data_IF_995024140375
#
_entry.id   IF_995024140375
#
_cell.length_a   1.000
_cell.length_b   1.000
_cell.length_c   1.000
_cell.angle_alpha   90.00
_cell.angle_beta   90.00
_cell.angle_gamma   90.00
#
_symmetry.space_group_name_H-M   'P 1'
#
loop_
_entity.id
_entity.type
_entity.pdbx_description
1 polymer ?
#
# COMPACT_ATOMS: atom_id res chain seq x y z
N UNK A 1 -6.94 8.14 -5.52
CA UNK A 1 -8.07 8.42 -4.84
C UNK A 1 -8.12 10.05 -5.71
N UNK A 2 -9.13 10.50 -5.67
CA UNK A 2 -9.56 11.83 -6.61
C UNK A 2 -10.05 12.71 -5.44
N UNK A 3 -9.28 14.19 -5.52
CA UNK A 3 -9.65 15.15 -5.01
C UNK A 3 -10.02 16.23 -5.69
N UNK A 4 -11.55 16.42 -6.24
CA UNK A 4 -11.68 17.22 -6.84
C UNK A 4 -11.80 18.70 -6.70
N UNK A 5 -11.42 19.34 -5.47
CA UNK A 5 -10.90 20.85 -4.96
C UNK A 5 -9.30 20.72 -3.97
N UNK A 6 -8.48 20.53 -4.33
CA UNK A 6 -6.95 20.68 -3.79
C UNK A 6 -6.06 21.60 -4.35
N UNK A 7 -5.74 22.49 -3.32
CA UNK A 7 -4.24 23.42 -3.75
C UNK A 7 -4.85 24.20 -5.16
N UNK A 8 -6.12 24.38 -5.57
CA UNK A 8 -6.63 25.26 -6.46
C UNK A 8 -7.24 24.50 -7.89
N UNK A 9 -6.95 23.09 -7.77
CA UNK A 9 -7.71 22.35 -8.98
C UNK A 9 -8.04 20.92 -8.54
N UNK A 10 -8.34 19.81 -9.35
CA UNK A 10 -8.45 18.81 -9.45
C UNK A 10 -7.42 18.11 -9.40
N UNK A 11 -6.83 16.97 -8.41
CA UNK A 11 -5.80 16.08 -7.99
C UNK A 11 -6.39 14.91 -7.68
N UNK A 12 -5.55 14.36 -8.37
CA UNK A 12 -5.60 12.34 -8.48
C UNK A 12 -4.16 12.40 -7.70
N UNK A 13 -4.28 11.56 -6.04
CA UNK A 13 -3.56 11.04 -5.33
C UNK A 13 -3.17 10.07 -5.44
N UNK A 14 -2.19 9.19 -5.92
CA UNK A 14 -1.85 7.62 -6.27
C UNK A 14 -0.50 7.38 -5.20
N UNK A 15 -1.73 6.38 -4.82
CA UNK A 15 -0.90 5.24 -3.14
C UNK A 15 0.04 4.65 -3.64
N UNK A 16 1.20 4.35 -3.27
CA UNK A 16 2.25 2.67 -3.44
C UNK A 16 3.04 2.71 -2.12
N UNK A 17 3.26 1.51 -2.02
CA UNK A 17 4.33 1.22 -0.62
C UNK A 17 5.52 0.30 -1.56
N UNK A 18 6.63 0.67 -1.04
CA UNK A 18 7.94 -0.10 -1.46
C UNK A 18 8.60 -0.26 -0.64
N UNK A 19 9.85 -1.51 -0.94
CA UNK A 19 10.45 -2.14 0.04
C UNK A 19 11.65 -1.98 -0.33
N UNK A 20 12.53 -1.09 0.63
CA UNK A 20 13.51 -0.53 0.54
C UNK A 20 14.71 -2.10 0.38
N UNK A 21 14.66 -3.26 1.31
CA UNK A 21 15.28 -4.24 1.47
C UNK A 21 15.73 -4.91 0.11
N UNK A 22 14.53 -4.92 -1.32
CA UNK A 22 14.72 -5.71 -1.94
C UNK A 22 15.89 -5.84 -2.93
N UNK A 23 16.07 -6.93 -3.08
CA UNK A 23 17.92 -7.09 -3.46
C UNK A 23 18.49 -5.92 -4.76
N UNK A 24 17.56 -5.78 -5.52
CA UNK A 24 17.59 -4.88 -6.41
C UNK A 24 18.16 -3.54 -6.30
N UNK A 25 17.65 -3.01 -5.51
CA UNK A 25 17.90 -1.53 -4.57
C UNK A 25 18.44 -1.63 -2.91
N UNK A 26 19.33 -2.66 -2.67
CA UNK A 26 19.00 -2.48 -1.24
C UNK A 26 20.56 -1.52 -1.05
N UNK A 27 21.62 -1.70 -1.93
CA UNK A 27 22.72 -0.74 -1.58
C UNK A 27 22.87 0.61 -1.46
N UNK A 28 21.69 1.13 -2.94
CA UNK A 28 21.38 2.32 -2.69
C UNK A 28 20.83 2.76 -1.42
N UNK A 29 19.69 2.28 -1.13
CA UNK A 29 18.88 1.93 0.23
C UNK A 29 19.69 2.47 1.13
N UNK A 30 21.04 1.69 1.88
CA UNK A 30 21.47 1.60 2.23
C UNK A 30 22.47 2.73 2.64
N UNK A 31 22.49 3.40 1.78
CA UNK A 31 23.53 4.67 1.34
C UNK A 31 23.07 6.05 1.78
N UNK A 32 21.31 6.04 0.98
CA UNK A 32 20.44 7.11 1.13
C UNK A 32 18.72 7.41 1.71
N UNK A 33 18.80 7.73 2.54
CA UNK A 33 17.31 7.45 3.09
C UNK A 33 16.35 8.11 2.04
N UNK A 34 15.50 7.44 1.42
CA UNK A 34 14.29 7.43 1.27
C UNK A 34 14.96 7.52 -0.78
N UNK A 35 15.76 7.25 -1.43
CA UNK A 35 16.51 6.85 -2.47
C UNK A 35 15.46 6.24 -3.17
N UNK A 36 14.88 4.90 -2.73
CA UNK A 36 14.08 3.79 -3.31
C UNK A 36 12.26 4.59 -3.42
N UNK A 37 12.34 5.29 -2.43
CA UNK A 37 10.71 6.24 -2.24
C UNK A 37 10.69 7.14 -4.02
N UNK A 38 11.61 7.99 -3.49
CA UNK A 38 12.17 9.05 -4.78
C UNK A 38 12.04 8.42 -5.95
N UNK A 39 12.90 7.26 -6.36
CA UNK A 39 13.13 6.39 -7.84
C UNK A 39 11.50 5.82 -7.74
N UNK A 40 10.56 5.54 -7.11
CA UNK A 40 9.58 4.74 -7.65
C UNK A 40 8.26 6.51 -7.40
N UNK A 41 8.69 7.52 -6.77
CA UNK A 41 7.67 8.56 -7.56
C UNK A 41 7.86 8.89 -8.98
N UNK A 42 9.19 8.82 -9.22
CA UNK A 42 9.59 9.45 -10.43
C UNK A 42 8.98 8.21 -11.62
N UNK A 43 9.47 6.58 -11.20
CA UNK A 43 8.88 5.66 -11.67
C UNK A 43 7.28 5.95 -12.10
N UNK A 44 6.25 6.36 -11.07
CA UNK A 44 4.92 6.25 -11.35
C UNK A 44 4.86 7.67 -12.04
N UNK A 45 5.15 8.77 -12.25
CA UNK A 45 4.76 9.26 -13.05
C UNK A 45 5.09 9.36 -14.59
N UNK A 46 5.86 8.53 -14.80
CA UNK A 46 6.26 7.73 -15.99
C UNK A 46 5.80 6.68 -16.63
N UNK A 47 4.73 6.32 -16.09
CA UNK A 47 3.86 4.81 -16.20
C UNK A 47 3.08 5.10 -17.04
N UNK A 48 3.18 4.67 -17.60
CA UNK A 48 1.91 4.63 -19.52
C UNK A 48 1.44 5.86 -19.27
N UNK A 49 2.14 6.79 -19.20
CA UNK A 49 1.93 8.24 -19.53
C UNK A 49 0.47 9.01 -18.72
N UNK A 50 0.47 8.17 -17.54
CA UNK A 50 -0.61 8.57 -16.54
C UNK A 50 -0.23 9.88 -16.41
N UNK A 51 0.66 10.69 -16.08
CA UNK A 51 1.00 11.98 -15.82
C UNK A 51 -0.03 12.94 -16.88
N UNK A 52 0.76 12.54 -17.99
CA UNK A 52 0.28 13.52 -19.46
C UNK A 52 -0.93 13.54 -19.74
N UNK A 53 -1.67 12.03 -19.38
CA UNK A 53 -3.42 12.18 -19.30
C UNK A 53 -3.74 12.82 -18.36
N UNK A 54 -3.46 12.49 -17.01
CA UNK A 54 -3.87 13.46 -16.18
C UNK A 54 -4.13 14.96 -16.48
N UNK A 55 -2.68 15.62 -16.90
CA UNK A 55 -2.47 16.72 -16.91
C UNK A 55 -3.30 17.10 -18.47
N UNK A 56 -3.39 16.50 -19.50
CA UNK A 56 -4.89 16.81 -20.44
C UNK A 56 -5.77 16.95 -20.14
N UNK A 57 -6.53 16.11 -18.94
CA UNK A 57 -7.89 16.40 -18.54
C UNK A 57 -8.16 17.30 -17.21
N UNK A 58 -6.93 18.31 -17.33
CA UNK A 58 -6.65 19.59 -16.09
C UNK A 58 -6.60 18.75 -14.77
N UNK A 59 -5.98 17.24 -14.65
CA UNK A 59 -5.95 16.46 -13.24
C UNK A 59 -4.79 16.97 -13.05
N UNK A 60 -4.12 16.80 -11.41
CA UNK A 60 -2.54 16.84 -10.74
C UNK A 60 -2.41 15.38 -10.99
N UNK A 61 -1.60 14.83 -11.09
CA UNK A 61 -1.02 13.48 -10.04
C UNK A 61 -0.26 14.26 -9.36
N UNK A 62 -0.60 12.91 -7.94
CA UNK A 62 0.60 13.16 -7.00
C UNK A 62 0.81 12.21 -6.39
N UNK A 63 2.04 11.35 -6.99
CA UNK A 63 2.49 10.14 -6.27
C UNK A 63 2.29 10.13 -4.43
N UNK A 64 2.15 9.02 -4.59
CA UNK A 64 1.82 8.80 -2.25
C UNK A 64 2.60 8.35 -1.93
N UNK A 65 3.80 7.59 -2.10
CA UNK A 65 4.56 6.56 -2.03
C UNK A 65 5.25 6.61 -0.57
N UNK A 66 5.14 5.61 -0.10
CA UNK A 66 5.57 5.30 1.02
C UNK A 66 7.02 3.85 1.38
N UNK A 67 8.34 3.84 2.52
CA UNK A 67 8.48 2.83 2.34
C UNK A 67 8.20 2.38 3.44
N UNK A 68 8.39 0.69 3.09
CA UNK A 68 7.39 -0.30 4.26
C UNK A 68 7.99 0.10 5.66
N UNK A 69 9.24 0.69 5.99
CA UNK A 69 9.22 1.70 7.52
C UNK A 69 8.85 2.43 8.06
N UNK A 70 7.63 3.04 6.93
CA UNK A 70 6.32 3.81 7.45
C UNK A 70 7.05 5.50 6.69
N UNK A 71 8.14 5.55 6.13
CA UNK A 71 8.86 7.00 5.65
C UNK A 71 7.96 7.41 4.43
N UNK A 72 7.45 8.46 4.63
CA UNK A 72 6.97 8.64 3.38
C UNK A 72 8.04 9.66 2.23
N UNK A 73 7.66 9.53 1.18
CA UNK A 73 8.45 10.90 -0.20
C UNK A 73 8.10 11.89 -0.36
N UNK A 74 9.04 12.30 -1.03
CA UNK A 74 8.62 14.16 -0.61
C UNK A 74 7.20 14.91 -1.33
N UNK A 75 6.67 13.84 -2.20
CA UNK A 75 5.55 14.62 -2.76
C UNK A 75 4.20 14.07 -2.30
N UNK A 76 4.27 13.06 -1.40
CA UNK A 76 3.37 12.87 -0.18
C UNK A 76 3.79 13.33 0.81
N UNK A 77 5.00 13.58 1.57
CA UNK A 77 5.16 14.89 2.71
C UNK A 77 4.52 16.52 2.41
N UNK A 78 4.65 16.28 1.16
CA UNK A 78 4.13 18.29 0.54
C UNK A 78 2.68 17.73 0.82
N UNK A 79 2.20 17.03 0.67
CA UNK A 79 0.67 16.41 0.61
C UNK A 79 0.12 16.59 2.07
N UNK A 80 0.50 16.25 3.28
CA UNK A 80 0.82 15.67 4.23
C UNK A 80 0.87 16.97 5.52
N UNK A 81 1.94 17.85 4.61
CA UNK A 81 2.39 19.25 5.09
C UNK A 81 0.68 20.29 5.13
N UNK A 82 0.76 20.49 3.81
CA UNK A 82 -1.01 21.12 3.58
C UNK A 82 -1.73 20.48 4.58
N UNK A 83 -2.31 19.47 4.93
CA UNK A 83 -3.49 18.56 5.35
C UNK A 83 -3.39 19.07 7.00
N UNK A 84 -2.04 18.97 7.42
CA UNK A 84 -1.55 19.19 8.64
C UNK A 84 -1.95 21.28 8.83
N UNK A 85 -1.62 21.61 8.28
CA UNK A 85 -1.40 23.00 8.21
C UNK A 85 -3.07 23.50 8.47
N UNK A 86 -3.82 23.00 7.69
CA UNK A 86 -5.37 23.33 7.51
C UNK A 86 -5.97 22.44 8.54
N UNK A 87 -5.65 21.46 9.14
CA UNK A 87 -5.81 20.82 10.73
C UNK A 87 -5.46 22.15 11.73
N UNK A 88 -4.21 22.26 11.85
CA UNK A 88 -3.75 23.42 12.48
C UNK A 88 -4.88 24.85 12.70
N UNK A 89 -4.83 25.30 11.31
CA UNK A 89 -5.81 26.63 11.17
C UNK A 89 -7.28 26.52 11.67
N UNK A 90 -7.68 25.10 11.17
CA UNK A 90 -8.92 25.15 11.60
C UNK A 90 -9.72 24.35 13.46
N UNK A 91 -8.54 24.21 13.91
CA UNK A 91 -8.28 23.29 15.06
C UNK A 91 -8.09 24.29 16.15
N UNK A 92 -7.05 25.75 16.06
CA UNK A 92 -6.41 26.56 16.89
C UNK A 92 -5.44 25.76 17.42
N UNK A 93 -4.73 25.05 16.76
CA UNK A 93 -3.43 24.05 17.35
C UNK A 93 -2.37 24.28 16.58
N UNK A 94 -1.10 23.99 16.88
CA UNK A 94 0.39 24.30 16.53
C UNK A 94 0.31 23.55 15.24
N UNK A 95 0.95 24.06 14.47
CA UNK A 95 1.12 23.11 12.71
C UNK A 95 2.23 21.75 13.24
N UNK A 96 2.98 21.70 14.19
CA UNK A 96 4.00 20.63 15.11
C UNK A 96 2.94 19.67 15.48
N UNK A 97 1.90 19.98 16.26
CA UNK A 97 1.33 19.05 17.35
C UNK A 97 0.06 18.45 16.03
N UNK A 98 -0.75 19.75 15.03
CA UNK A 98 -1.52 18.65 13.68
C UNK A 98 -0.87 18.05 13.09
N UNK A 99 0.46 18.07 12.91
CA UNK A 99 1.32 17.34 11.97
C UNK A 99 1.94 15.84 12.87
N UNK A 100 2.36 16.02 13.97
CA UNK A 100 2.31 14.79 15.09
C UNK A 100 1.22 13.71 15.06
N UNK A 101 0.00 14.13 15.21
CA UNK A 101 -1.46 13.57 15.81
C UNK A 101 -1.72 13.46 13.88
N UNK A 102 -1.77 13.97 13.22
CA UNK A 102 -1.63 13.37 11.69
C UNK A 102 -0.71 11.99 11.76
N UNK A 103 0.44 11.54 11.71
CA UNK A 103 0.97 10.41 11.19
C UNK A 103 0.88 9.43 12.66
N UNK A 104 0.96 10.03 14.10
CA UNK A 104 0.31 9.64 14.67
C UNK A 104 -0.99 8.12 14.21
N UNK A 105 -2.16 9.23 14.02
CA UNK A 105 -3.21 8.55 13.33
C UNK A 105 -3.31 7.69 12.34
N UNK A 106 -2.75 8.00 11.57
CA UNK A 106 -2.39 7.75 10.12
C UNK A 106 -1.32 6.06 10.63
N UNK A 107 -0.85 6.46 11.40
CA UNK A 107 0.08 4.97 11.79
C UNK A 107 -0.65 3.80 12.55
N UNK A 108 -1.67 4.24 13.87
CA UNK A 108 -2.31 3.37 14.75
C UNK A 108 -3.20 2.94 13.56
N UNK A 109 -3.95 3.86 12.15
CA UNK A 109 -4.91 3.15 11.27
C UNK A 109 -4.35 1.82 10.33
N UNK A 110 -3.16 2.25 10.51
CA UNK A 110 -2.17 1.64 8.75
C UNK A 110 -1.99 -0.11 9.88
N UNK A 111 -1.59 -0.12 10.75
CA UNK A 111 -1.09 -1.10 11.79
C UNK A 111 -2.49 -2.08 12.07
N UNK A 112 -3.55 -1.41 12.58
CA UNK A 112 -4.89 -1.76 12.70
C UNK A 112 -5.74 -2.59 11.22
N UNK A 113 -5.44 -1.72 10.53
CA UNK A 113 -5.81 -2.12 9.11
C UNK A 113 -4.84 -3.55 8.70
N UNK A 114 -3.37 -3.21 8.62
CA UNK A 114 -2.74 -4.63 8.52
C UNK A 114 -2.98 -5.65 9.11
N UNK A 115 -3.33 -5.25 10.20
CA UNK A 115 -3.92 -6.23 11.62
C UNK A 115 -4.98 -7.23 11.70
N UNK A 116 -5.88 -6.68 10.61
CA UNK A 116 -7.12 -7.15 10.21
C UNK A 116 -6.95 -8.06 9.01
N UNK A 117 -5.65 -7.54 8.27
CA UNK A 117 -5.85 -7.96 6.88
C UNK A 117 -5.20 -9.63 6.97
N UNK A 118 -4.48 -9.61 7.97
CA UNK A 118 -3.50 -10.58 8.49
C UNK A 118 -4.68 -11.58 9.01
N UNK A 119 -5.20 -11.22 10.01
CA UNK A 119 -6.07 -12.44 10.85
C UNK A 119 -7.25 -12.56 9.98
N UNK A 120 -7.74 -12.07 9.11
CA UNK A 120 -8.97 -12.45 7.71
C UNK A 120 -8.25 -13.06 6.95
N UNK A 121 -6.84 -13.55 6.74
CA UNK A 121 -6.18 -14.05 5.62
C UNK A 121 -5.92 -15.49 6.22
N UNK A 122 -5.59 -15.52 7.71
CA UNK A 122 -5.34 -16.73 8.37
C UNK A 122 -6.76 -17.55 8.53
N UNK A 123 -7.83 -16.42 9.05
CA UNK A 123 -8.95 -17.53 9.03
C UNK A 123 -9.49 -18.21 7.90
N UNK A 124 -9.41 -17.40 6.67
CA UNK A 124 -9.74 -17.82 5.63
C UNK A 124 -9.19 -19.13 4.95
N UNK A 125 -7.81 -18.97 5.77
CA UNK A 125 -6.46 -20.20 5.25
C UNK A 125 -7.27 -21.32 6.19
N UNK A 126 -7.38 -21.25 7.48
CA UNK A 126 -7.42 -22.38 8.32
C UNK A 126 -9.24 -22.95 7.95
N UNK A 127 -9.98 -22.08 7.34
CA UNK A 127 -11.17 -22.17 6.73
C UNK A 127 -11.04 -23.16 5.47
N UNK A 128 -10.20 -22.81 4.21
CA UNK A 128 -9.83 -23.90 3.39
C UNK A 128 -9.31 -24.93 3.89
N UNK A 129 -8.09 -25.06 4.72
CA UNK A 129 -7.77 -26.26 5.17
C UNK A 129 -8.69 -27.43 5.84
N UNK A 130 -9.91 -26.94 6.65
CA UNK A 130 -10.72 -27.89 7.29
C UNK A 130 -11.48 -28.11 6.15
N UNK A 131 -12.30 -27.44 5.36
CA UNK A 131 -12.77 -27.53 4.04
C UNK A 131 -12.41 -29.17 3.50
N UNK A 132 -10.92 -28.87 3.10
CA UNK A 132 -9.88 -30.12 2.79
C UNK A 132 -9.99 -31.11 3.16
N UNK A 133 -9.68 -31.09 4.67
CA UNK A 133 -9.95 -32.22 5.68
C UNK A 133 -11.13 -33.10 5.83
N UNK A 134 -12.28 -31.80 5.44
CA UNK A 134 -13.51 -32.63 5.75
C UNK A 134 -13.75 -32.89 4.54
N UNK A 135 -13.21 -32.79 3.20
CA UNK A 135 -13.64 -33.36 1.79
C UNK A 135 -12.99 -35.11 1.60
N UNK A 136 -11.93 -34.82 2.06
CA UNK A 136 -10.76 -36.20 2.19
C UNK A 136 -11.87 -37.81 2.81
N UNK A 137 -12.55 -37.00 4.33
CA UNK A 137 -13.25 -38.12 5.12
C UNK A 137 -14.22 -38.76 4.85
N UNK A 138 -15.60 -38.02 3.88
CA UNK A 138 -16.58 -37.93 3.41
C UNK A 138 -16.44 -38.84 2.61
N UNK A 139 -14.86 -40.07 1.73
CA UNK A 139 -14.88 -40.10 0.57
C UNK A 139 -14.48 -41.85 0.99
N UNK A 140 -14.65 -42.33 2.51
CA UNK A 140 -14.07 -43.68 2.48
C UNK A 140 -15.08 -44.00 3.21
N UNK A 141 -16.71 -44.39 2.89
CA UNK A 141 -17.50 -44.86 2.75
C UNK A 141 -18.16 -45.43 1.25
N UNK A 142 -17.52 -46.59 0.59
CA UNK A 142 -17.80 -46.93 -0.38
C UNK A 142 -16.75 -46.35 -1.49
N UNK A 143 -16.35 -47.54 -2.21
CA UNK A 143 -15.55 -47.65 -3.54
C UNK A 143 -14.28 -47.69 -3.64
N UNK A 144 -13.61 -48.55 -3.50
CA UNK A 144 -12.13 -48.79 -4.06
C UNK A 144 -12.32 -47.82 -5.58
N UNK A 145 -11.92 -47.09 -5.48
CA UNK A 145 -11.20 -46.26 -7.26
C UNK A 145 -9.82 -45.50 -6.79
N UNK A 146 -8.72 -46.44 -7.46
CA UNK A 146 -7.53 -45.73 -7.54
C UNK A 146 -7.62 -44.30 -8.48
N UNK A 147 -6.80 -43.45 -7.81
CA UNK A 147 -6.79 -42.26 -8.56
C UNK A 147 -5.25 -41.93 -8.56
N UNK A 148 -4.44 -42.02 -9.95
CA UNK A 148 -2.96 -42.41 -9.78
C UNK A 148 -2.69 -40.41 -9.65
N UNK A 149 -1.49 -40.70 -8.65
CA UNK A 149 -0.76 -39.72 -8.81
C UNK A 149 0.00 -39.47 -9.95
N UNK A 150 0.18 -38.71 -11.06
CA UNK A 150 0.82 -37.96 -12.31
C UNK A 150 2.71 -37.53 -11.75
N UNK A 151 3.28 -38.80 -12.05
CA UNK A 151 4.62 -38.80 -11.76
C UNK A 151 5.21 -37.65 -13.06
N UNK A 152 5.49 -36.63 -12.93
CA UNK A 152 6.13 -35.55 -13.75
C UNK A 152 7.61 -35.72 -13.98
N UNK A 153 7.98 -36.60 -14.73
CA UNK A 153 9.66 -36.64 -15.10
C UNK A 153 9.72 -36.09 -16.94
N UNK A 154 11.03 -35.13 -16.93
CA UNK A 154 10.85 -34.30 -17.91
C UNK A 154 12.12 -33.40 -17.59
#
# INVERSE_FOLDING_TARGET
MFLPAWQGGPTALDFAVTNPLQAAVRQEAAASVLVVAVSYETAKLADRDTADSCATHGLRLVPMVVEIFGVWGPSAKQVFKTLARAIAERSGIPDRVATCQLYQAMGVRLQRANARAILSHTAASAASCSSRALATTSRTEGALLLCAVPAVGG
#
